data_IF_270317174718
#
_entry.id   IF_270317174718
#
_cell.length_a   1.000
_cell.length_b   1.000
_cell.length_c   1.000
_cell.angle_alpha   90.00
_cell.angle_beta   90.00
_cell.angle_gamma   90.00
#
_symmetry.space_group_name_H-M   'P 1'
#
loop_
_entity.id
_entity.type
_entity.pdbx_description
1 polymer ?
#
# COMPACT_ATOMS: atom_id res chain seq x y z
N UNK A 1 -18.54 18.02 -43.09
CA UNK A 1 -17.93 17.31 -41.92
C UNK A 1 -17.17 17.49 -41.16
N UNK A 2 -17.72 16.99 -39.74
CA UNK A 2 -17.55 17.46 -38.31
C UNK A 2 -16.66 15.84 -38.69
N UNK A 3 -14.85 16.15 -37.69
CA UNK A 3 -14.62 14.93 -37.09
C UNK A 3 -14.88 14.16 -35.91
N UNK A 4 -15.52 13.23 -35.51
CA UNK A 4 -16.27 11.92 -34.59
C UNK A 4 -15.03 11.85 -34.35
N UNK A 5 -15.00 12.51 -32.97
CA UNK A 5 -14.15 12.56 -31.60
C UNK A 5 -14.43 10.55 -31.32
N UNK A 6 -13.81 9.41 -31.82
CA UNK A 6 -14.16 8.35 -31.49
C UNK A 6 -13.24 7.76 -29.92
N UNK A 7 -14.33 7.97 -28.84
CA UNK A 7 -13.45 7.40 -27.83
C UNK A 7 -12.85 6.74 -27.68
N UNK A 8 -11.62 6.38 -27.77
CA UNK A 8 -10.23 5.19 -27.68
C UNK A 8 -10.98 4.34 -26.58
N UNK A 9 -11.04 3.05 -27.23
CA UNK A 9 -11.04 2.38 -26.59
C UNK A 9 -10.56 1.98 -24.59
N UNK A 10 -11.21 1.99 -23.80
CA UNK A 10 -11.24 1.72 -22.30
C UNK A 10 -10.31 0.84 -21.93
N UNK A 11 -9.39 0.30 -22.76
CA UNK A 11 -8.65 -1.01 -23.02
C UNK A 11 -7.27 -0.41 -22.37
N UNK A 12 -6.99 -0.42 -20.85
CA UNK A 12 -5.91 0.05 -20.07
C UNK A 12 -6.07 -0.49 -18.37
N UNK A 13 -6.26 -1.90 -18.03
CA UNK A 13 -5.81 -1.74 -16.42
C UNK A 13 -4.30 -0.91 -16.66
N UNK A 14 -3.96 -0.06 -15.65
CA UNK A 14 -3.15 0.44 -15.34
C UNK A 14 -2.18 -0.28 -14.36
N UNK A 15 -2.56 -1.20 -15.12
CA UNK A 15 -1.21 -2.54 -14.02
C UNK A 15 0.34 -2.26 -13.58
N UNK A 16 0.11 -2.12 -12.34
CA UNK A 16 1.98 -1.61 -11.62
C UNK A 16 1.74 -0.12 -11.40
N UNK A 17 0.54 0.46 -11.90
CA UNK A 17 0.30 1.51 -11.02
C UNK A 17 0.69 1.84 -9.63
N UNK A 18 1.00 2.66 -9.18
CA UNK A 18 1.17 3.08 -7.50
C UNK A 18 0.17 3.85 -7.25
N UNK A 19 -0.54 3.71 -5.90
CA UNK A 19 -0.87 5.03 -5.15
C UNK A 19 -0.13 5.14 -3.65
N UNK A 20 0.82 5.85 -3.20
CA UNK A 20 1.56 6.25 -2.00
C UNK A 20 0.54 6.90 -1.21
N UNK A 21 0.89 6.57 0.36
CA UNK A 21 0.12 7.13 1.29
C UNK A 21 1.67 7.28 2.46
N UNK A 22 1.84 8.46 2.41
CA UNK A 22 3.26 9.20 2.94
C UNK A 22 3.06 9.32 4.11
N UNK A 23 3.41 8.61 4.90
CA UNK A 23 3.62 9.30 7.11
C UNK A 23 4.63 10.58 6.98
N UNK A 24 4.05 11.27 8.15
CA UNK A 24 4.87 12.51 8.54
C UNK A 24 6.26 11.71 8.67
N UNK A 25 7.39 12.66 8.95
CA UNK A 25 8.56 12.31 9.73
C UNK A 25 8.75 11.26 10.71
N UNK A 26 9.20 10.31 11.05
CA UNK A 26 9.18 9.28 11.97
C UNK A 26 10.92 9.81 12.89
N UNK A 27 10.68 9.97 14.32
CA UNK A 27 11.91 10.35 14.86
C UNK A 27 11.92 8.74 15.92
N UNK A 28 11.75 8.17 15.27
CA UNK A 28 11.91 6.41 16.58
C UNK A 28 13.35 6.88 17.50
N UNK A 29 13.14 6.62 18.79
CA UNK A 29 13.64 6.21 19.81
C UNK A 29 13.96 4.13 20.09
N UNK A 30 13.05 3.75 19.71
CA UNK A 30 13.19 2.30 19.39
C UNK A 30 12.10 1.53 18.40
N UNK A 31 12.39 0.51 18.20
CA UNK A 31 11.36 -0.20 16.81
C UNK A 31 10.04 0.25 17.70
N UNK A 32 9.20 0.18 16.22
CA UNK A 32 7.54 0.48 16.35
C UNK A 32 7.10 -1.04 15.50
N UNK A 33 5.57 -1.01 16.43
CA UNK A 33 4.25 -1.72 16.10
C UNK A 33 3.78 -1.22 15.52
N UNK A 34 3.64 -1.34 13.83
CA UNK A 34 2.44 -0.50 13.28
C UNK A 34 0.97 -1.50 12.82
N UNK A 35 0.04 -1.07 13.58
CA UNK A 35 -1.23 -1.95 13.40
C UNK A 35 -1.83 -0.72 11.88
N UNK A 36 -2.60 -1.71 10.94
CA UNK A 36 -3.76 -1.18 9.99
C UNK A 36 -4.69 -2.68 9.75
N UNK A 37 -5.75 -1.82 9.29
CA UNK A 37 -6.66 -2.47 9.25
C UNK A 37 -6.92 -2.52 7.62
N UNK A 38 -6.92 -3.58 6.89
CA UNK A 38 -7.16 -3.85 5.30
C UNK A 38 -7.81 -4.60 5.05
N UNK A 39 -8.72 -4.07 3.86
CA UNK A 39 -9.85 -4.52 2.93
C UNK A 39 -9.10 -4.12 1.38
N UNK A 40 -9.20 -6.11 1.15
CA UNK A 40 -9.00 -6.25 -0.38
C UNK A 40 -10.14 -7.07 -0.57
N UNK A 41 -10.62 -7.14 -2.38
CA UNK A 41 -11.39 -8.50 -2.56
C UNK A 41 -11.02 -8.35 -3.76
N UNK A 42 -11.07 -10.12 -4.62
CA UNK A 42 -11.06 -9.98 -5.98
C UNK A 42 -10.06 -10.91 -6.48
N UNK A 43 -9.64 -11.77 -7.54
CA UNK A 43 -9.41 -12.61 -7.63
C UNK A 43 -7.73 -12.13 -8.46
N UNK A 44 -7.78 -10.92 -9.03
CA UNK A 44 -6.84 -10.14 -9.86
C UNK A 44 -6.30 -8.65 -9.23
N UNK A 45 -6.32 -8.98 -7.63
CA UNK A 45 -6.12 -7.50 -6.99
C UNK A 45 -4.56 -7.66 -7.13
N UNK A 46 -3.99 -5.88 -7.14
CA UNK A 46 -3.07 -5.87 -6.44
C UNK A 46 -2.41 -6.73 -5.25
N UNK A 47 -1.44 -5.50 -4.83
CA UNK A 47 -1.22 -6.01 -3.02
C UNK A 47 -0.93 -4.29 -2.75
N UNK A 48 -0.16 -4.22 -1.28
CA UNK A 48 -0.10 -3.46 -0.25
C UNK A 48 1.31 -3.47 0.24
N UNK A 49 2.35 -2.86 -0.18
CA UNK A 49 3.51 -2.81 0.20
C UNK A 49 3.65 -1.79 1.13
N UNK A 50 4.27 -1.84 2.12
CA UNK A 50 4.80 -1.79 3.71
C UNK A 50 6.46 -0.86 3.01
N UNK A 51 6.80 -0.01 3.05
CA UNK A 51 8.16 0.37 2.51
C UNK A 51 8.37 1.43 3.73
N UNK A 52 10.14 1.58 3.70
CA UNK A 52 10.49 2.85 4.21
C UNK A 52 11.27 3.50 3.40
N UNK A 53 11.35 4.94 3.80
CA UNK A 53 12.38 5.97 2.92
C UNK A 53 13.19 6.48 3.92
N UNK A 54 14.54 6.66 4.36
CA UNK A 54 14.91 7.41 5.32
C UNK A 54 15.14 8.98 5.00
N UNK A 55 15.31 9.93 5.97
CA UNK A 55 15.55 10.96 5.54
C UNK A 55 16.27 11.38 4.97
N UNK A 56 16.35 12.39 3.96
CA UNK A 56 17.21 12.80 3.03
C UNK A 56 17.57 11.83 1.86
N UNK A 57 16.57 10.54 1.72
CA UNK A 57 16.19 9.85 0.60
C UNK A 57 15.34 9.87 -0.15
N UNK A 58 15.54 10.59 -1.69
CA UNK A 58 14.76 10.39 -3.09
C UNK A 58 13.89 9.13 -3.46
N UNK A 59 14.34 8.08 -2.55
CA UNK A 59 13.49 6.85 -2.96
C UNK A 59 13.32 5.92 -2.07
N UNK A 60 12.05 5.13 -1.96
CA UNK A 60 12.02 3.93 -0.54
C UNK A 60 13.16 3.04 -0.47
N UNK A 61 13.86 3.11 0.91
CA UNK A 61 15.10 2.46 0.65
C UNK A 61 14.83 0.64 1.27
N UNK A 62 13.84 0.34 1.54
CA UNK A 62 13.23 -0.98 2.05
C UNK A 62 12.41 -1.39 1.91
N UNK A 63 11.52 -2.25 1.67
CA UNK A 63 10.44 -3.09 1.53
C UNK A 63 10.10 -3.92 2.90
N UNK A 64 9.38 -3.58 3.98
CA UNK A 64 9.37 -3.82 5.18
C UNK A 64 8.04 -5.42 5.26
N UNK A 65 7.12 -5.32 4.39
CA UNK A 65 6.11 -6.06 4.26
C UNK A 65 5.24 -5.99 2.94
N UNK A 66 4.94 -7.02 2.64
CA UNK A 66 3.85 -7.04 1.15
C UNK A 66 2.75 -8.10 1.13
N UNK A 67 1.76 -7.37 1.56
CA UNK A 67 0.29 -7.90 1.08
C UNK A 67 -0.47 -8.11 0.05
N UNK A 68 -0.81 -9.52 -0.43
CA UNK A 68 -1.33 -9.85 -1.50
C UNK A 68 -2.40 -10.58 -0.70
N UNK A 69 -4.21 -10.41 -1.48
CA UNK A 69 -5.12 -11.59 -1.66
C UNK A 69 -4.59 -12.49 -1.48
N UNK A 70 -5.24 -13.79 -0.82
CA UNK A 70 -5.34 -15.12 -1.02
C UNK A 70 -7.30 -15.50 -0.81
N UNK A 71 -7.63 -15.03 -2.04
CA UNK A 71 -8.52 -16.00 -2.80
C UNK A 71 -9.96 -15.65 -2.22
N UNK A 72 -10.74 -14.78 -1.55
CA UNK A 72 -12.09 -14.93 -1.35
C UNK A 72 -12.90 -14.30 -1.58
N UNK A 73 -13.77 -14.57 -1.63
CA UNK A 73 -15.53 -13.77 -2.67
C UNK A 73 -16.06 -12.77 -1.71
N UNK A 74 -15.36 -12.48 -0.71
CA UNK A 74 -16.05 -11.79 0.36
C UNK A 74 -15.07 -10.53 0.77
N UNK A 75 -15.78 -9.10 0.71
CA UNK A 75 -14.76 -7.66 1.47
C UNK A 75 -14.75 -8.19 2.96
N UNK A 76 -13.53 -8.54 3.46
CA UNK A 76 -13.46 -8.94 4.45
C UNK A 76 -12.41 -7.69 5.38
N UNK A 77 -12.21 -7.32 6.43
CA UNK A 77 -11.10 -6.57 7.31
C UNK A 77 -10.33 -7.63 7.33
N UNK A 78 -8.84 -7.35 7.02
CA UNK A 78 -8.08 -7.88 8.24
C UNK A 78 -7.02 -6.87 9.16
N UNK A 79 -6.54 -7.22 10.04
CA UNK A 79 -5.66 -6.37 10.71
C UNK A 79 -4.62 -7.56 10.79
N UNK A 80 -3.54 -6.40 10.55
CA UNK A 80 -2.01 -6.75 9.93
C UNK A 80 -1.30 -6.01 11.01
N UNK A 81 -0.31 -6.43 11.61
CA UNK A 81 0.49 -5.87 12.59
C UNK A 81 2.36 -6.02 11.67
N UNK A 82 2.99 -5.17 12.00
CA UNK A 82 4.31 -4.67 11.11
C UNK A 82 5.21 -4.09 11.77
N UNK A 83 6.21 -4.81 12.29
CA UNK A 83 7.23 -4.67 12.84
C UNK A 83 8.22 -3.77 11.90
N UNK A 84 8.68 -2.25 11.98
CA UNK A 84 9.27 -1.20 11.62
C UNK A 84 10.53 -1.29 12.35
N UNK A 85 11.76 -1.57 12.34
CA UNK A 85 12.92 -1.36 13.19
C UNK A 85 13.32 -0.25 12.93
N UNK A 86 13.63 0.33 14.08
CA UNK A 86 14.94 1.37 14.25
C UNK A 86 15.36 1.63 13.22
N UNK A 87 16.12 2.46 12.57
CA UNK A 87 16.94 3.05 11.48
C UNK A 87 17.11 4.09 10.84
N UNK A 88 16.83 4.92 12.22
CA UNK A 88 16.90 6.71 12.51
C UNK A 88 15.41 7.22 11.80
N UNK A 89 15.69 8.21 10.86
CA UNK A 89 14.75 9.15 10.78
C UNK A 89 14.23 8.88 9.45
N UNK A 90 13.25 8.34 9.41
CA UNK A 90 12.75 7.91 7.95
C UNK A 90 10.84 8.19 8.10
N UNK A 91 10.49 7.99 6.93
CA UNK A 91 8.85 7.75 6.31
C UNK A 91 8.79 6.18 6.00
N UNK A 92 7.12 6.24 6.60
CA UNK A 92 6.16 4.79 6.18
C UNK A 92 5.71 5.30 5.02
N UNK A 93 5.97 4.69 4.44
CA UNK A 93 4.95 4.23 3.35
C UNK A 93 4.16 3.47 2.90
N UNK A 94 3.46 3.54 2.45
CA UNK A 94 1.97 2.35 2.11
C UNK A 94 1.53 2.37 0.81
N UNK A 95 2.17 1.67 0.11
CA UNK A 95 1.68 1.25 -1.45
C UNK A 95 0.93 0.94 -1.54
N UNK A 96 -0.22 1.27 -2.53
CA UNK A 96 -0.76 -0.06 -3.00
C UNK A 96 -0.56 0.05 -4.87
N UNK A 97 -0.59 -1.31 -5.09
CA UNK A 97 -0.03 -1.18 -6.59
C UNK A 97 -1.32 -1.71 -7.17
N UNK A 98 -1.89 -1.72 -8.35
CA UNK A 98 -2.50 -2.02 -9.49
C UNK A 98 -2.13 -3.33 -9.94
N UNK A 99 -3.07 -4.57 -9.75
CA UNK A 99 -3.59 -5.53 -10.01
C UNK A 99 -3.76 -5.93 -11.76
N UNK A 100 -3.71 -6.79 -12.30
CA UNK A 100 -4.33 -7.17 -13.63
C UNK A 100 -5.88 -7.00 -13.99
N UNK A 101 -6.59 -7.07 -13.25
CA UNK A 101 -8.05 -6.94 -13.40
C UNK A 101 -8.80 -5.73 -12.59
N UNK A 102 -9.74 -5.63 -13.45
CA UNK A 102 -10.97 -4.55 -13.09
C UNK A 102 -11.82 -4.36 -11.82
N UNK A 103 -12.42 -5.28 -11.41
CA UNK A 103 -13.05 -5.65 -10.50
C UNK A 103 -12.62 -6.15 -8.94
N UNK A 104 -11.75 -5.20 -8.43
CA UNK A 104 -10.94 -4.91 -7.54
C UNK A 104 -10.72 -3.65 -6.59
N UNK A 105 -11.13 -3.63 -5.06
CA UNK A 105 -11.19 -2.30 -4.72
C UNK A 105 -9.69 -2.60 -3.70
N UNK A 106 -8.92 -1.37 -2.97
CA UNK A 106 -8.04 -1.75 -1.76
C UNK A 106 -8.68 -0.54 -0.92
N UNK A 107 -9.19 -0.49 0.38
CA UNK A 107 -9.17 0.24 1.49
C UNK A 107 -8.42 -0.51 2.76
N UNK A 108 -8.04 1.20 3.18
CA UNK A 108 -7.34 0.57 4.48
C UNK A 108 -7.78 1.63 5.49
N UNK A 109 -7.88 1.53 6.92
CA UNK A 109 -8.27 1.86 8.03
C UNK A 109 -7.08 2.25 9.66
N UNK A 110 -7.90 2.54 10.24
CA UNK A 110 -6.88 2.42 11.32
C UNK A 110 -5.83 2.16 11.53
N UNK A 111 -5.09 3.18 11.09
CA UNK A 111 -3.35 3.44 10.96
C UNK A 111 -2.83 3.94 12.67
N UNK A 112 -2.10 2.95 13.32
CA UNK A 112 -1.71 2.99 14.43
C UNK A 112 -0.35 2.73 14.51
N UNK A 113 0.88 3.69 15.51
CA UNK A 113 2.41 3.23 15.36
C UNK A 113 2.29 3.32 16.71
N UNK A 114 2.60 1.90 17.30
CA UNK A 114 2.93 1.74 18.78
C UNK A 114 4.20 1.53 18.77
N UNK A 115 4.76 2.00 20.30
CA UNK A 115 6.18 1.62 20.80
C UNK A 115 6.75 0.21 20.83
N UNK A 116 7.77 -0.40 20.23
CA UNK A 116 8.22 -1.39 20.73
C UNK A 116 7.85 -2.82 19.43
N UNK A 117 7.88 -4.07 19.92
CA UNK A 117 7.59 -4.98 19.34
C UNK A 117 6.39 -5.32 18.91
N UNK A 118 5.59 -5.43 17.64
CA UNK A 118 4.57 -6.86 17.63
C UNK A 118 5.33 -7.86 18.39
#
# INVERSE_FOLDING_TARGET
MAPTCSLGDLRHTRKDKVADLVSDLIYPREELCMHIAINMYGATMGRIDILTKDYGSSTPNSTIASFNMVTSNNPVWTEKDVQIPDQGFYYVIIRAVVGSGFASGIAIDDIIFNTGKC
#
